data_IF_150718929411
#
_entry.id   IF_150718929411
#
_cell.length_a   1.000
_cell.length_b   1.000
_cell.length_c   1.000
_cell.angle_alpha   90.00
_cell.angle_beta   90.00
_cell.angle_gamma   90.00
#
_symmetry.space_group_name_H-M   'P 1'
#
loop_
_entity.id
_entity.type
_entity.pdbx_description
1 polymer ?
#
# COMPACT_ATOMS: atom_id res chain seq x y z
N UNK A 1 -11.30 -2.35 15.59
CA UNK A 1 -11.09 -3.52 15.32
C UNK A 1 -10.69 -2.87 13.94
N UNK A 2 -9.96 -4.45 13.84
CA UNK A 2 -8.30 -4.02 12.76
C UNK A 2 -8.96 -3.85 10.90
N UNK A 3 -8.08 -2.79 10.67
CA UNK A 3 -8.54 -2.89 9.14
C UNK A 3 -8.09 -3.83 8.17
N UNK A 4 -8.47 -4.18 7.40
CA UNK A 4 -8.72 -5.54 6.55
C UNK A 4 -7.74 -4.96 5.65
N UNK A 5 -7.04 -3.85 5.39
CA UNK A 5 -5.93 -3.62 4.30
C UNK A 5 -4.59 -3.05 4.94
N UNK A 6 -3.58 -3.95 4.20
CA UNK A 6 -2.34 -3.05 4.96
C UNK A 6 -1.43 -2.67 3.62
N UNK A 7 -0.79 -1.35 3.83
CA UNK A 7 0.11 -0.87 2.74
C UNK A 7 1.52 -1.11 3.45
N UNK A 8 2.18 -1.42 2.58
CA UNK A 8 3.67 -1.75 2.11
C UNK A 8 4.45 -1.31 1.36
N UNK A 9 5.32 -0.49 1.16
CA UNK A 9 6.44 0.22 0.31
C UNK A 9 7.88 -1.03 0.40
N UNK A 10 8.16 -1.22 -1.10
CA UNK A 10 9.40 -1.67 -1.45
C UNK A 10 10.38 -0.63 -0.87
N UNK A 11 11.44 -1.02 -0.09
CA UNK A 11 12.14 -0.41 0.10
C UNK A 11 13.77 -1.43 0.32
N UNK A 12 14.51 -1.49 -0.42
CA UNK A 12 16.32 -1.98 -0.23
C UNK A 12 15.27 -3.68 -0.99
N UNK A 13 14.81 -4.14 -1.55
CA UNK A 13 14.54 -5.75 -1.93
C UNK A 13 13.22 -6.03 -0.76
N UNK A 14 12.71 -5.15 0.34
CA UNK A 14 11.87 -5.65 0.91
C UNK A 14 10.86 -5.05 0.82
N UNK A 15 9.44 -5.49 1.04
CA UNK A 15 8.19 -4.90 1.77
C UNK A 15 8.25 -4.25 3.04
N UNK A 16 8.07 -2.81 3.55
CA UNK A 16 8.02 -2.82 4.46
C UNK A 16 6.76 -2.34 4.76
N UNK A 17 5.80 -2.69 6.16
CA UNK A 17 4.37 -1.93 6.60
C UNK A 17 4.69 -0.49 7.01
N UNK A 18 3.54 0.12 6.09
CA UNK A 18 3.74 1.60 6.16
C UNK A 18 2.19 1.93 7.33
N UNK A 19 1.38 1.57 6.32
CA UNK A 19 -0.06 1.90 7.20
C UNK A 19 -1.13 0.86 6.77
N UNK A 20 -2.26 0.98 7.14
CA UNK A 20 -3.30 0.15 7.02
C UNK A 20 -4.61 1.17 6.52
N UNK A 21 -5.58 0.26 5.85
CA UNK A 21 -6.97 1.05 5.32
C UNK A 21 -8.03 0.15 5.52
N UNK A 22 -8.89 0.77 5.54
CA UNK A 22 -10.26 -0.18 5.99
C UNK A 22 -11.20 -0.61 4.30
N UNK A 23 -10.98 0.20 3.32
CA UNK A 23 -11.06 -0.28 2.06
C UNK A 23 -10.21 0.40 0.90
N UNK A 24 -10.06 -0.34 -0.09
CA UNK A 24 -9.27 -0.02 -1.32
C UNK A 24 -9.43 1.93 -1.62
N UNK A 25 -9.89 2.04 -1.51
CA UNK A 25 -10.14 3.32 -2.10
C UNK A 25 -8.87 4.29 -1.11
N UNK A 26 -10.01 4.17 -0.04
CA UNK A 26 -9.00 4.53 1.89
C UNK A 26 -7.12 4.69 1.26
N UNK A 27 -7.32 2.79 0.40
CA UNK A 27 -5.53 2.54 0.91
C UNK A 27 -4.90 3.23 -0.03
N UNK A 28 -5.75 3.36 -1.51
CA UNK A 28 -5.52 4.57 -2.81
C UNK A 28 -4.80 5.18 -2.92
N UNK A 29 -5.51 6.36 -1.61
CA UNK A 29 -5.27 8.13 -1.25
C UNK A 29 -4.35 7.97 -0.77
N UNK A 30 -4.05 6.84 0.41
CA UNK A 30 -2.53 6.92 1.65
C UNK A 30 -1.13 6.90 0.60
N UNK A 31 -1.24 5.82 0.09
CA UNK A 31 -0.80 5.12 -1.27
C UNK A 31 0.30 7.06 -1.77
N UNK A 32 -1.18 6.89 -2.51
CA UNK A 32 -0.98 8.14 -3.58
C UNK A 32 0.20 9.41 -2.19
N UNK A 33 -0.48 9.97 -0.69
CA UNK A 33 0.09 10.68 -0.03
C UNK A 33 1.59 10.10 0.37
N UNK A 34 1.49 8.69 0.43
CA UNK A 34 3.04 7.98 0.76
C UNK A 34 3.97 8.42 -0.48
N UNK A 35 3.69 8.13 -1.44
CA UNK A 35 4.20 8.36 -2.20
C UNK A 35 4.84 9.73 -3.37
N UNK A 36 4.27 10.96 -2.32
CA UNK A 36 4.29 12.10 -3.01
C UNK A 36 5.69 12.32 -1.61
N UNK A 37 6.09 12.05 -0.74
CA UNK A 37 6.45 11.74 0.74
C UNK A 37 8.15 11.11 0.17
N UNK A 38 7.89 10.02 -0.49
CA UNK A 38 8.35 8.76 -0.24
C UNK A 38 8.13 7.81 -1.64
N UNK A 39 8.84 8.66 -3.02
CA UNK A 39 8.31 7.32 -4.24
C UNK A 39 9.15 6.29 -4.45
N UNK A 40 7.92 5.70 -5.02
CA UNK A 40 8.54 3.44 -5.03
C UNK A 40 7.42 3.14 -5.17
N UNK A 41 7.67 1.61 -5.34
CA UNK A 41 7.06 0.56 -5.45
C UNK A 41 6.16 0.47 -4.20
N UNK A 42 4.48 0.17 -4.44
CA UNK A 42 3.83 0.38 -3.05
C UNK A 42 3.38 -1.09 -3.06
N UNK A 43 2.71 -1.91 -2.22
CA UNK A 43 1.81 -2.97 -2.11
C UNK A 43 0.54 -2.80 -1.61
N UNK A 44 -0.53 -3.39 -1.63
CA UNK A 44 -1.65 -3.11 -0.81
C UNK A 44 -2.05 -4.59 -0.85
N UNK A 45 -2.17 -5.24 0.67
CA UNK A 45 -2.64 -6.66 0.69
C UNK A 45 -4.01 -6.24 1.33
N UNK A 46 -4.72 -7.56 0.82
CA UNK A 46 -6.08 -7.39 1.72
C UNK A 46 -6.09 -8.89 2.45
N UNK A 47 -5.90 -8.48 4.06
CA UNK A 47 -6.42 -9.38 4.85
C UNK A 47 -7.29 -10.70 4.71
N UNK A 48 -8.31 -10.23 4.48
CA UNK A 48 -9.44 -10.82 4.20
C UNK A 48 -10.07 -11.72 2.96
N UNK A 49 -8.97 -11.30 1.73
CA UNK A 49 -9.10 -12.12 0.71
C UNK A 49 -7.70 -12.83 0.18
N UNK A 50 -6.58 -12.24 0.93
CA UNK A 50 -4.73 -12.63 0.16
C UNK A 50 -5.06 -11.68 -1.15
N UNK A 51 -5.72 -11.08 -1.03
CA UNK A 51 -5.38 -10.41 -2.50
C UNK A 51 -4.43 -9.41 -2.66
N UNK A 52 -3.27 -9.16 -3.39
CA UNK A 52 -2.16 -8.53 -3.44
C UNK A 52 -2.68 -7.04 -4.31
N UNK A 53 -2.11 -5.97 -4.33
CA UNK A 53 -2.07 -5.37 -5.45
C UNK A 53 -1.06 -4.76 -5.32
N UNK A 54 -0.83 -4.43 -6.50
CA UNK A 54 1.15 -3.56 -6.41
C UNK A 54 0.77 -2.15 -7.66
N UNK A 55 1.31 -1.45 -6.59
CA UNK A 55 1.03 -0.09 -7.32
C UNK A 55 2.86 0.51 -7.80
N UNK A 56 3.19 0.42 -9.05
CA UNK A 56 4.57 0.43 -9.43
C UNK A 56 4.66 2.14 -9.47
N UNK A 57 6.00 2.02 -8.86
CA UNK A 57 6.65 3.73 -8.95
C UNK A 57 5.98 4.76 -9.67
N UNK A 58 6.19 4.49 -11.35
CA UNK A 58 5.54 5.49 -12.06
C UNK A 58 4.01 5.48 -12.35
N UNK A 59 3.18 4.72 -11.25
CA UNK A 59 1.74 4.05 -11.76
C UNK A 59 0.88 6.30 -12.34
N UNK A 60 0.74 6.30 -12.46
CA UNK A 60 0.19 8.10 -12.46
C UNK A 60 -1.28 7.70 -12.99
#
# INVERSE_FOLDING_TARGET
MIPPLDIFKMQEGTYVWKAAAENLEIAKSKVQQLATVAPGEYMIFSQTTGKKTIIPLDAT
#
